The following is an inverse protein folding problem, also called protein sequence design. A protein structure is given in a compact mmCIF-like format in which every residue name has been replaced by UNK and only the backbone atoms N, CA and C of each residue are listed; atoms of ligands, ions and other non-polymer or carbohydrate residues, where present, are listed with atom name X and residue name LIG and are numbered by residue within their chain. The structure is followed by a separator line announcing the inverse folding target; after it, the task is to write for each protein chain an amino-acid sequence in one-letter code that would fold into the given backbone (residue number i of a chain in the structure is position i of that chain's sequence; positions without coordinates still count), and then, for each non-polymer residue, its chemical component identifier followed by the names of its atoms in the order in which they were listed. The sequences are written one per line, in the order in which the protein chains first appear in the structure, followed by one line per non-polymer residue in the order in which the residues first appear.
data_IF_642350150818
#
_entry.id   IF_642350150818
#
_cell.length_a   1.000
_cell.length_b   1.000
_cell.length_c   1.000
_cell.angle_alpha   90.00
_cell.angle_beta   90.00
_cell.angle_gamma   90.00
#
_symmetry.space_group_name_H-M   'P 1'
#
loop_
_entity.id
_entity.type
_entity.pdbx_description
1 polymer ?
#
# COMPACT_ATOMS: atom_id res chain seq x y z
N UNK A 1 3.74 52.46 -51.55
CA UNK A 1 2.64 52.34 -49.79
C UNK A 1 1.99 50.93 -50.02
N UNK A 2 2.13 50.49 -49.24
CA UNK A 2 2.54 49.85 -47.78
C UNK A 2 3.30 48.68 -47.90
N UNK A 3 3.69 48.29 -46.53
CA UNK A 3 4.91 47.41 -45.92
C UNK A 3 3.75 46.61 -44.97
N UNK A 4 3.88 44.95 -45.09
CA UNK A 4 3.25 44.55 -43.58
C UNK A 4 4.00 43.18 -43.96
N UNK A 5 5.19 42.65 -43.66
CA UNK A 5 5.18 42.04 -41.97
C UNK A 5 4.69 40.49 -41.62
N UNK A 6 5.73 39.36 -41.90
CA UNK A 6 5.89 38.27 -40.90
C UNK A 6 4.78 37.88 -40.69
N UNK A 7 4.61 36.49 -41.43
CA UNK A 7 3.98 35.03 -40.96
C UNK A 7 5.31 33.82 -41.10
N UNK A 8 5.95 34.14 -39.99
CA UNK A 8 7.15 33.09 -39.97
C UNK A 8 6.57 32.53 -38.33
N UNK A 9 5.34 32.62 -38.32
CA UNK A 9 4.61 32.19 -36.99
C UNK A 9 3.76 31.30 -36.88
N UNK A 10 3.31 30.72 -37.91
CA UNK A 10 2.49 28.88 -38.32
C UNK A 10 3.24 28.12 -38.67
N UNK A 11 4.40 27.79 -37.84
CA UNK A 11 5.06 26.66 -38.06
C UNK A 11 5.69 26.17 -36.39
N UNK A 12 5.28 27.29 -35.53
CA UNK A 12 5.90 26.55 -34.28
C UNK A 12 4.50 26.10 -33.89
N UNK A 13 3.36 26.26 -34.00
CA UNK A 13 2.20 25.79 -33.30
C UNK A 13 2.57 23.85 -33.34
N UNK A 14 3.01 23.42 -34.00
CA UNK A 14 2.88 21.83 -34.53
C UNK A 14 4.04 21.10 -33.82
N UNK A 15 4.91 22.15 -33.17
CA UNK A 15 5.85 21.53 -32.66
C UNK A 15 5.75 21.15 -31.25
N UNK A 16 4.82 21.72 -30.47
CA UNK A 16 4.55 21.81 -29.31
C UNK A 16 3.87 21.57 -28.09
N UNK A 17 3.14 20.52 -28.91
CA UNK A 17 2.08 19.67 -28.68
C UNK A 17 2.14 18.31 -28.06
N UNK A 18 3.90 17.54 -28.18
CA UNK A 18 4.63 16.74 -27.79
C UNK A 18 5.25 16.32 -26.59
N UNK A 19 5.19 17.26 -25.76
CA UNK A 19 5.77 16.78 -24.25
C UNK A 19 4.96 16.34 -23.29
N UNK A 20 3.74 16.20 -23.27
CA UNK A 20 2.52 16.07 -22.41
C UNK A 20 1.95 14.06 -22.10
N UNK A 21 2.80 13.96 -22.82
CA UNK A 21 2.47 12.12 -22.93
C UNK A 21 3.44 11.77 -21.91
N UNK A 22 4.13 12.28 -21.10
CA UNK A 22 4.72 11.26 -19.97
C UNK A 22 3.61 11.22 -18.98
N UNK A 23 3.53 9.71 -19.46
CA UNK A 23 2.56 8.79 -18.63
C UNK A 23 3.35 8.63 -17.50
N UNK A 24 3.08 9.56 -16.36
CA UNK A 24 3.88 9.01 -14.73
C UNK A 24 3.36 7.48 -14.41
N UNK A 25 4.41 6.76 -14.58
CA UNK A 25 4.56 5.69 -14.14
C UNK A 25 4.86 6.07 -12.70
N UNK A 26 3.21 5.96 -11.92
CA UNK A 26 3.22 6.11 -10.34
C UNK A 26 3.92 5.07 -9.72
N UNK A 27 5.56 5.52 -9.47
CA UNK A 27 6.28 4.71 -8.70
C UNK A 27 5.96 4.53 -7.35
N UNK A 28 5.00 2.84 -7.26
CA UNK A 28 4.71 2.66 -6.12
C UNK A 28 5.65 2.92 -4.48
N UNK A 29 5.38 3.62 -3.30
CA UNK A 29 5.95 3.69 -2.38
C UNK A 29 6.87 2.46 -1.89
N UNK A 30 7.72 2.25 -1.32
CA UNK A 30 8.86 1.11 -1.03
C UNK A 30 9.34 1.44 0.22
N UNK A 31 8.74 2.26 0.87
CA UNK A 31 8.63 2.14 2.70
C UNK A 31 7.91 3.40 3.01
N UNK A 32 7.73 3.50 4.50
CA UNK A 32 6.68 4.40 5.57
C UNK A 32 5.57 3.68 5.25
N UNK A 33 4.31 4.61 5.59
CA UNK A 33 3.02 3.88 5.93
C UNK A 33 2.37 4.28 4.54
N UNK A 34 3.07 4.99 3.61
CA UNK A 34 2.09 4.90 2.34
C UNK A 34 2.56 3.85 1.33
N UNK A 35 3.73 3.13 1.62
CA UNK A 35 4.13 1.93 0.87
C UNK A 35 2.97 0.76 1.60
N UNK A 36 2.31 0.46 2.79
CA UNK A 36 1.41 -0.58 3.08
C UNK A 36 -0.08 0.05 3.12
N UNK A 37 -0.70 1.32 3.02
CA UNK A 37 -1.66 1.73 2.63
C UNK A 37 -2.23 1.11 1.16
N UNK A 38 -3.43 0.49 1.66
CA UNK A 38 -3.88 -0.02 0.27
C UNK A 38 -4.83 -1.59 1.28
N UNK A 39 -5.59 -2.26 0.01
CA UNK A 39 -5.98 -3.47 0.37
C UNK A 39 -4.98 -4.42 -0.29
N UNK A 40 -5.12 -5.69 0.12
CA UNK A 40 -4.06 -6.56 0.61
C UNK A 40 -4.85 -8.06 0.08
N UNK A 41 -4.86 -8.91 -0.68
CA UNK A 41 -4.81 -10.49 -0.35
C UNK A 41 -3.82 -11.33 -0.40
N UNK A 42 -3.94 -12.42 0.49
CA UNK A 42 -2.86 -13.35 0.25
C UNK A 42 -3.34 -14.75 -0.26
N UNK A 43 -2.28 -15.61 0.09
CA UNK A 43 -2.78 -16.87 -0.57
C UNK A 43 -3.60 -17.89 0.23
N UNK A 44 -3.70 -18.00 1.30
CA UNK A 44 -4.81 -18.05 2.48
C UNK A 44 -6.06 -17.48 2.46
N UNK A 45 -6.67 -16.31 1.33
CA UNK A 45 -7.18 -15.49 0.86
C UNK A 45 -7.84 -14.58 1.95
N UNK A 46 -7.26 -14.01 2.68
CA UNK A 46 -7.46 -13.02 4.25
C UNK A 46 -7.14 -11.62 2.97
N UNK A 47 -8.16 -10.89 3.53
CA UNK A 47 -7.85 -9.76 2.76
C UNK A 47 -7.44 -8.62 4.43
N UNK A 48 -6.81 -7.68 3.60
CA UNK A 48 -6.16 -7.03 4.92
C UNK A 48 -6.48 -5.32 4.15
N UNK A 49 -6.88 -4.82 4.88
CA UNK A 49 -7.12 -3.26 4.44
C UNK A 49 -6.43 -1.85 5.57
N UNK A 50 -5.64 -1.48 5.19
CA UNK A 50 -4.44 -1.04 6.01
C UNK A 50 -5.01 0.88 5.14
N UNK A 51 -5.11 1.66 6.15
CA UNK A 51 -5.62 2.52 6.24
C UNK A 51 -4.72 3.81 6.56
N UNK A 52 -4.82 5.13 6.24
CA UNK A 52 -3.82 6.06 6.09
C UNK A 52 -3.50 6.56 7.13
N UNK A 53 -4.52 6.75 8.14
CA UNK A 53 -5.43 6.96 9.19
C UNK A 53 -4.33 6.25 10.48
N UNK A 54 -3.51 5.56 10.42
CA UNK A 54 -3.31 4.68 11.30
C UNK A 54 -3.79 3.39 12.07
N UNK A 55 -5.20 3.03 10.72
CA UNK A 55 -6.00 1.87 11.18
C UNK A 55 -5.88 0.45 10.06
N UNK A 56 -6.40 -0.48 11.03
CA UNK A 56 -6.57 -1.52 9.84
C UNK A 56 -7.57 -2.49 9.56
N UNK A 57 -7.90 -2.80 8.89
CA UNK A 57 -9.23 -4.44 8.94
C UNK A 57 -8.70 -5.47 8.20
N UNK A 58 -9.26 -6.55 8.93
CA UNK A 58 -8.61 -7.56 8.19
C UNK A 58 -10.21 -8.51 8.22
N UNK A 59 -10.55 -9.06 7.03
CA UNK A 59 -10.96 -10.12 6.65
C UNK A 59 -10.70 -11.44 6.34
N UNK A 60 -10.69 -12.55 7.31
CA UNK A 60 -9.74 -13.81 7.24
C UNK A 60 -10.25 -14.45 6.38
N UNK A 61 -11.48 -14.83 5.36
CA UNK A 61 -12.20 -15.69 4.99
C UNK A 61 -13.01 -15.11 4.23
N UNK A 62 -12.81 -13.71 3.74
CA UNK A 62 -12.69 -13.16 1.93
C UNK A 62 -14.94 -12.91 2.24
N UNK A 63 -15.24 -13.11 2.99
CA UNK A 63 -16.65 -12.34 2.94
C UNK A 63 -17.15 -11.32 2.96
N UNK A 64 -16.36 -10.47 2.81
CA UNK A 64 -16.37 -9.15 2.58
C UNK A 64 -16.67 -7.95 3.75
N UNK A 65 -17.12 -8.58 5.30
CA UNK A 65 -16.75 -8.37 6.59
C UNK A 65 -15.77 -8.26 7.22
N UNK A 66 -15.13 -7.48 7.60
CA UNK A 66 -13.85 -7.59 8.74
C UNK A 66 -14.01 -8.42 9.70
N UNK A 67 -13.23 -9.25 10.19
CA UNK A 67 -13.76 -10.29 11.64
C UNK A 67 -12.47 -9.09 12.57
N UNK A 68 -11.66 -8.69 12.19
CA UNK A 68 -10.30 -8.03 13.07
C UNK A 68 -10.00 -6.60 12.81
N UNK A 69 -9.83 -5.66 13.95
CA UNK A 69 -9.56 -4.45 13.42
C UNK A 69 -8.21 -3.58 14.61
N UNK A 70 -7.60 -3.37 13.94
CA UNK A 70 -6.77 -2.39 14.93
C UNK A 70 -5.82 -1.45 14.77
N UNK A 71 -4.72 -1.00 15.26
CA UNK A 71 -3.96 0.18 14.55
C UNK A 71 -2.55 -0.22 14.46
N UNK A 72 -1.80 0.23 13.44
CA UNK A 72 -0.34 -0.05 13.37
C UNK A 72 0.17 1.49 13.50
N UNK A 73 1.89 1.71 13.58
CA UNK A 73 2.89 2.14 12.92
C UNK A 73 3.89 1.88 12.58
N UNK A 74 4.33 2.69 11.48
CA UNK A 74 5.40 2.26 10.60
C UNK A 74 6.44 3.49 11.20
N UNK A 75 7.81 2.86 11.04
CA UNK A 75 9.06 3.60 11.13
C UNK A 75 9.97 3.17 10.09
N UNK A 76 10.17 3.50 8.93
CA UNK A 76 11.09 3.23 7.65
C UNK A 76 10.17 2.11 7.04
N UNK A 77 10.89 0.93 7.30
CA UNK A 77 10.31 -0.57 6.59
C UNK A 77 9.94 -1.69 7.98
N UNK A 78 9.87 -0.98 9.23
CA UNK A 78 9.60 -1.41 10.21
C UNK A 78 7.79 -1.47 10.45
N UNK A 79 7.01 -2.16 10.80
CA UNK A 79 5.69 -2.10 10.78
C UNK A 79 5.70 -2.86 12.45
N UNK A 80 4.87 -2.34 13.06
CA UNK A 80 4.02 -2.72 14.54
C UNK A 80 2.48 -2.20 14.66
N UNK A 81 2.17 -3.75 14.74
CA UNK A 81 0.92 -4.22 15.23
C UNK A 81 0.17 -4.10 16.34
N UNK A 82 -1.10 -3.48 16.19
CA UNK A 82 -1.94 -3.44 18.11
C UNK A 82 -3.19 -3.67 17.34
N UNK A 83 -4.07 -5.30 18.14
CA UNK A 83 -4.94 -5.72 17.84
C UNK A 83 -6.06 -5.16 18.35
N UNK A 84 -7.23 -4.89 18.32
CA UNK A 84 -8.46 -3.27 19.08
C UNK A 84 -9.38 -4.46 19.27
N UNK A 85 -9.58 -4.75 18.42
CA UNK A 85 -11.38 -5.78 18.62
C UNK A 85 -11.28 -6.92 17.56
N UNK A 86 -11.75 -7.56 18.12
CA UNK A 86 -12.85 -8.84 16.73
C UNK A 86 -12.27 -10.00 17.52
N UNK A 87 -12.52 -11.06 16.57
CA UNK A 87 -12.11 -12.04 16.95
C UNK A 87 -10.70 -12.86 16.81
N UNK A 88 -9.92 -11.82 17.88
CA UNK A 88 -8.39 -11.98 18.00
C UNK A 88 -8.84 -13.20 19.43
N UNK A 89 -7.92 -14.16 19.41
CA UNK A 89 -7.04 -15.26 20.21
C UNK A 89 -6.51 -14.31 21.52
N UNK A 90 -6.64 -14.36 22.25
CA UNK A 90 -5.74 -13.96 24.00
C UNK A 90 -4.15 -13.67 23.57
N UNK A 91 -3.69 -14.76 22.92
CA UNK A 91 -2.05 -14.56 22.65
C UNK A 91 -1.78 -13.51 21.23
N UNK A 92 -2.84 -13.40 20.37
CA UNK A 92 -2.69 -11.55 19.56
C UNK A 92 -3.06 -10.57 19.48
N UNK A 93 -3.44 -10.20 21.50
CA UNK A 93 -4.03 -8.80 21.71
C UNK A 93 -2.35 -7.91 22.02
N UNK A 94 -1.46 -8.66 22.18
CA UNK A 94 -0.40 -8.29 22.40
C UNK A 94 0.23 -7.58 21.06
N UNK A 95 1.00 -6.42 20.78
CA UNK A 95 1.59 -6.08 20.08
C UNK A 95 2.43 -7.11 19.34
N UNK A 96 2.73 -6.85 17.88
CA UNK A 96 3.65 -7.60 17.01
C UNK A 96 4.26 -6.50 16.36
N UNK A 97 5.98 -6.89 15.93
CA UNK A 97 6.72 -6.26 14.88
C UNK A 97 7.10 -7.25 13.82
N UNK A 98 7.34 -6.43 12.69
CA UNK A 98 7.18 -6.83 11.31
C UNK A 98 8.13 -5.99 11.00
N UNK A 99 9.32 -6.37 9.77
CA UNK A 99 9.85 -5.65 8.57
C UNK A 99 9.19 -6.01 7.60
N UNK A 100 8.81 -5.09 6.64
CA UNK A 100 8.44 -5.17 5.22
C UNK A 100 9.00 -4.38 4.06
N UNK A 101 8.99 -5.07 2.77
CA UNK A 101 9.23 -4.62 1.57
C UNK A 101 8.10 -4.80 0.53
N UNK A 102 7.91 -3.31 -0.05
CA UNK A 102 7.14 -3.55 -1.09
C UNK A 102 7.79 -3.60 -2.56
N UNK A 103 7.44 -4.25 -3.40
CA UNK A 103 7.69 -4.61 -4.64
C UNK A 103 6.20 -4.59 -5.90
N UNK A 104 6.30 -3.07 -6.53
CA UNK A 104 4.99 -2.94 -6.73
C UNK A 104 3.61 -3.49 -6.36
N UNK A 105 2.97 -4.22 -6.84
CA UNK A 105 2.10 -4.93 -6.09
C UNK A 105 1.91 -6.15 -5.11
N UNK A 106 3.67 -6.44 -5.18
CA UNK A 106 3.79 -7.20 -4.04
C UNK A 106 3.88 -7.02 -2.73
N UNK A 107 3.86 -7.26 -1.59
CA UNK A 107 3.99 -6.64 -0.21
C UNK A 107 4.24 -8.13 0.63
N UNK A 108 5.66 -7.74 1.15
CA UNK A 108 5.86 -9.07 2.07
C UNK A 108 6.81 -9.08 3.55
N UNK A 109 6.81 -9.97 4.27
CA UNK A 109 7.07 -9.16 6.04
C UNK A 109 7.52 -10.36 6.38
N UNK A 110 9.19 -10.05 7.35
CA UNK A 110 10.04 -11.07 7.63
C UNK A 110 8.89 -10.69 9.15
N UNK A 111 9.33 -11.49 10.20
CA UNK A 111 8.85 -11.40 11.70
C UNK A 111 10.28 -11.03 12.48
N UNK A 112 9.92 -10.04 13.28
CA UNK A 112 10.57 -9.07 14.19
C UNK A 112 10.35 -9.61 15.52
N UNK A 113 9.17 -9.84 15.92
CA UNK A 113 8.53 -10.28 16.92
C UNK A 113 7.04 -10.20 17.44
N UNK A 114 6.90 -11.44 17.72
CA UNK A 114 5.05 -11.73 17.99
C UNK A 114 4.86 -13.07 18.60
N UNK A 115 3.80 -12.87 19.50
CA UNK A 115 3.72 -14.13 20.44
C UNK A 115 2.51 -14.70 19.40
N UNK A 116 1.96 -14.36 18.63
CA UNK A 116 0.78 -14.87 18.33
C UNK A 116 1.16 -15.73 16.79
N UNK A 117 1.12 -17.19 17.15
CA UNK A 117 1.39 -18.10 15.77
C UNK A 117 0.54 -17.67 14.74
N UNK A 118 -1.03 -17.69 14.63
CA UNK A 118 -1.81 -17.68 14.03
C UNK A 118 -1.73 -16.20 13.07
N UNK A 119 -1.07 -15.16 13.58
CA UNK A 119 -1.07 -13.97 12.90
C UNK A 119 0.06 -13.99 12.65
N UNK A 120 1.47 -14.88 13.08
CA UNK A 120 2.35 -14.76 11.92
C UNK A 120 2.55 -15.90 11.16
N UNK A 121 1.72 -16.71 11.15
CA UNK A 121 0.89 -17.70 9.97
C UNK A 121 0.64 -16.49 8.96
N UNK A 122 -0.25 -15.88 9.05
CA UNK A 122 -0.75 -15.14 8.00
C UNK A 122 0.08 -13.42 7.63
N UNK A 123 0.53 -13.25 8.38
CA UNK A 123 1.39 -11.86 8.04
C UNK A 123 2.55 -12.19 6.88
N UNK A 124 2.73 -13.45 7.36
CA UNK A 124 4.35 -13.72 6.81
C UNK A 124 4.13 -14.29 5.00
N UNK A 125 2.65 -14.72 5.01
CA UNK A 125 2.43 -14.75 3.65
C UNK A 125 2.80 -13.85 2.74
N UNK A 126 2.56 -14.07 1.54
CA UNK A 126 2.79 -13.62 0.38
C UNK A 126 1.69 -12.29 0.27
N UNK A 127 1.78 -11.61 0.24
CA UNK A 127 0.32 -10.29 -0.52
C UNK A 127 0.60 -9.87 -1.88
N UNK A 128 -0.59 -9.64 -2.37
CA UNK A 128 -0.91 -8.92 -3.71
C UNK A 128 -1.72 -7.78 -3.37
N UNK A 129 -1.79 -6.61 -4.29
CA UNK A 129 -2.42 -5.02 -4.01
C UNK A 129 -4.02 -6.16 -4.63
N UNK A 130 -5.11 -5.90 -3.83
CA UNK A 130 -6.37 -6.05 -4.60
C UNK A 130 -7.08 -4.83 -5.53
#
# INVERSE_FOLDING_TARGET
MPAMKLQHSLRIVFAGALIVLMGACAIAPTSGPAALVGTWTNTLGTVWTVNPDGTFQVDLDKNGKPDVWGHYTVSGDTLMISEVRGKTPKACKQPATYKFNRMGDQLHFTLVSDKCKLRIQNVTQPWTKK
#
